data_IF_076623364500
#
_entry.id   IF_076623364500
#
_cell.length_a   1.000
_cell.length_b   1.000
_cell.length_c   1.000
_cell.angle_alpha   90.00
_cell.angle_beta   90.00
_cell.angle_gamma   90.00
#
_symmetry.space_group_name_H-M   'P 1'
#
loop_
_entity.id
_entity.type
_entity.pdbx_description
1 polymer ?
#
# COMPACT_ATOMS: atom_id res chain seq x y z
N UNK A 1 9.62 22.29 8.40
CA UNK A 1 9.01 22.39 7.40
C UNK A 1 8.45 21.52 6.20
N UNK A 2 9.77 21.22 5.28
CA UNK A 2 9.85 20.80 4.37
C UNK A 2 9.30 19.20 3.81
N UNK A 3 9.74 18.45 4.93
CA UNK A 3 9.42 16.78 4.96
C UNK A 3 8.17 16.50 4.56
N UNK A 4 7.16 16.89 5.02
CA UNK A 4 5.21 16.34 4.68
C UNK A 4 4.52 17.40 3.94
N UNK A 5 5.51 18.22 3.00
CA UNK A 5 5.41 18.90 1.79
C UNK A 5 5.88 17.58 0.70
N UNK A 6 6.93 16.77 1.24
CA UNK A 6 7.03 15.96 -0.01
C UNK A 6 6.60 14.56 0.53
N UNK A 7 6.21 14.35 1.11
CA UNK A 7 4.99 13.19 1.96
C UNK A 7 4.08 13.46 0.87
N UNK A 8 3.47 14.55 0.78
CA UNK A 8 2.15 14.75 -0.13
C UNK A 8 2.22 14.52 -1.21
N UNK A 9 3.56 15.24 -2.13
CA UNK A 9 4.14 14.86 -3.24
C UNK A 9 4.16 13.59 -3.98
N UNK A 10 4.86 12.74 -2.65
CA UNK A 10 5.33 11.16 -2.68
C UNK A 10 3.68 10.30 -2.97
N UNK A 11 3.13 10.81 -2.44
CA UNK A 11 1.26 10.45 -2.77
C UNK A 11 0.30 10.49 -3.68
N UNK A 12 0.71 11.48 -3.89
CA UNK A 12 0.30 12.02 -5.57
C UNK A 12 1.03 11.38 -6.21
N UNK A 13 2.34 11.34 -6.75
CA UNK A 13 3.02 10.16 -7.61
C UNK A 13 2.42 8.64 -7.65
N UNK A 14 2.64 8.37 -6.45
CA UNK A 14 1.83 6.58 -6.11
C UNK A 14 0.86 6.45 -6.33
N UNK A 15 -0.27 7.73 -6.04
CA UNK A 15 -1.68 7.52 -6.79
C UNK A 15 -1.75 7.45 -8.74
N UNK A 16 -1.28 8.12 -8.81
CA UNK A 16 -1.16 8.69 -10.72
C UNK A 16 -0.70 7.27 -11.32
N UNK A 17 0.46 6.35 -10.48
CA UNK A 17 1.35 5.49 -11.40
C UNK A 17 0.51 4.39 -10.90
N UNK A 18 -0.75 4.40 -10.07
CA UNK A 18 -1.45 3.01 -9.62
C UNK A 18 -2.76 2.86 -9.59
N UNK A 19 -3.91 3.36 -10.74
CA UNK A 19 -4.77 3.77 -11.72
C UNK A 19 -5.52 2.77 -10.77
N UNK A 20 -5.25 1.54 -9.76
CA UNK A 20 -6.57 0.76 -9.28
C UNK A 20 -6.50 0.99 -7.55
N UNK A 21 -5.65 2.03 -7.22
CA UNK A 21 -5.33 2.42 -5.87
C UNK A 21 -4.14 1.54 -5.54
N UNK A 22 -4.06 1.30 -4.09
CA UNK A 22 -3.25 0.50 -3.38
C UNK A 22 -3.49 1.24 -1.56
N UNK A 23 -2.33 0.30 -1.42
CA UNK A 23 -2.88 0.14 0.56
C UNK A 23 -1.36 0.34 0.90
N UNK A 24 -1.20 1.02 1.97
CA UNK A 24 0.27 0.79 2.41
C UNK A 24 0.46 1.10 4.20
N UNK A 25 0.82 0.37 4.41
CA UNK A 25 1.18 -0.05 5.91
C UNK A 25 2.34 0.29 6.54
N UNK A 26 2.39 1.62 6.88
CA UNK A 26 3.59 1.78 7.77
C UNK A 26 4.06 1.84 9.04
N UNK A 27 4.90 1.26 9.48
CA UNK A 27 5.45 1.36 10.64
C UNK A 27 4.77 0.48 11.34
N UNK A 28 4.78 -0.81 10.94
CA UNK A 28 4.01 -2.30 11.58
C UNK A 28 4.74 -2.95 12.50
N UNK A 29 3.51 -2.50 13.27
CA UNK A 29 4.83 -3.35 15.65
C UNK A 29 3.35 -4.41 15.49
N UNK A 30 4.22 -5.75 15.18
CA UNK A 30 3.25 -7.37 15.76
C UNK A 30 2.49 -7.23 14.56
N UNK A 31 1.29 -7.18 14.45
CA UNK A 31 0.35 -7.12 13.60
C UNK A 31 -0.44 -5.94 13.09
N UNK A 32 -0.04 -4.94 13.76
CA UNK A 32 -0.47 -3.33 13.36
C UNK A 32 0.52 -2.38 12.80
N UNK A 33 -0.59 -1.50 11.38
CA UNK A 33 0.44 -0.13 11.29
C UNK A 33 0.55 1.16 11.99
N UNK A 34 1.31 1.60 12.10
CA UNK A 34 1.18 2.96 12.43
C UNK A 34 0.24 3.80 11.60
N UNK A 35 0.54 3.99 10.44
CA UNK A 35 -0.11 4.60 9.36
C UNK A 35 -0.82 3.35 8.62
N UNK A 36 -2.12 3.24 8.34
CA UNK A 36 -2.56 2.74 7.08
C UNK A 36 -3.12 4.12 6.21
N UNK A 37 -2.73 3.59 5.05
CA UNK A 37 -3.21 4.57 3.60
C UNK A 37 -3.69 4.01 2.82
N UNK A 38 -4.81 3.76 2.34
CA UNK A 38 -5.78 3.33 1.18
C UNK A 38 -6.26 4.15 0.23
N UNK A 39 -6.11 4.07 -1.05
CA UNK A 39 -6.70 4.68 -2.11
C UNK A 39 -7.28 4.10 -2.77
N UNK A 40 -7.82 2.66 -2.44
CA UNK A 40 -8.51 1.87 -3.23
C UNK A 40 -10.08 2.35 -2.63
N UNK A 41 -11.07 1.75 -3.63
CA UNK A 41 -12.52 2.18 -3.46
C UNK A 41 -13.05 1.58 -2.41
N UNK A 42 -13.83 2.69 -2.00
CA UNK A 42 -14.42 2.48 -0.34
C UNK A 42 -15.44 1.11 -0.31
N UNK A 43 -15.94 0.59 -1.78
CA UNK A 43 -16.46 -0.69 -1.69
C UNK A 43 -15.62 -1.83 -1.33
N UNK A 44 -14.69 -1.89 -1.89
CA UNK A 44 -13.48 -2.76 -1.43
C UNK A 44 -12.51 -2.77 -0.63
N UNK A 45 -12.61 -1.67 0.43
CA UNK A 45 -12.00 -1.17 1.67
C UNK A 45 -13.11 -1.83 2.51
N UNK A 46 -14.58 -1.65 2.42
CA UNK A 46 -15.34 -2.32 3.39
C UNK A 46 -16.15 -3.48 3.32
N UNK A 47 -15.38 -3.94 1.82
CA UNK A 47 -15.95 -5.70 2.02
C UNK A 47 -14.81 -6.46 2.57
N UNK A 48 -13.02 -5.91 2.14
CA UNK A 48 -11.98 -6.39 2.71
C UNK A 48 -11.79 -6.32 4.39
N UNK A 49 -12.46 -5.34 5.12
CA UNK A 49 -12.91 -5.10 6.35
C UNK A 49 -13.63 -6.06 6.84
N UNK A 50 -15.00 -5.85 6.30
CA UNK A 50 -15.93 -7.38 6.75
C UNK A 50 -15.39 -8.42 6.76
N UNK A 51 -15.20 -8.91 5.68
CA UNK A 51 -14.81 -10.08 5.24
C UNK A 51 -13.69 -11.04 6.27
N UNK A 52 -12.94 -9.74 6.71
CA UNK A 52 -11.32 -10.42 7.60
C UNK A 52 -10.33 -10.90 6.66
N UNK A 53 -10.47 -10.13 5.52
CA UNK A 53 -9.79 -10.91 4.57
C UNK A 53 -7.84 -10.50 3.98
N UNK A 54 -7.91 -9.63 5.51
CA UNK A 54 -6.41 -9.48 5.85
C UNK A 54 -5.61 -10.57 6.03
N UNK A 55 -6.45 -11.88 6.90
CA UNK A 55 -6.13 -13.01 7.70
C UNK A 55 -5.57 -14.23 6.38
N UNK A 56 -6.36 -13.57 5.18
CA UNK A 56 -6.38 -14.61 3.98
C UNK A 56 -5.08 -14.61 2.86
N UNK A 57 -4.94 -13.11 3.13
CA UNK A 57 -4.54 -12.07 2.21
C UNK A 57 -3.13 -12.56 1.34
N UNK A 58 -2.42 -13.45 0.71
CA UNK A 58 -1.03 -13.40 -0.13
C UNK A 58 0.31 -12.84 0.59
N UNK A 59 -0.48 -11.55 -0.24
CA UNK A 59 0.22 -9.93 -0.19
C UNK A 59 0.37 -9.74 1.13
N UNK A 60 -0.33 -9.78 2.18
CA UNK A 60 0.00 -9.51 3.44
C UNK A 60 0.84 -10.73 4.09
N UNK A 61 0.54 -11.84 3.65
CA UNK A 61 1.36 -12.78 4.42
C UNK A 61 3.16 -12.62 3.77
N UNK A 62 3.02 -12.50 2.30
CA UNK A 62 4.16 -12.34 1.67
C UNK A 62 5.16 -11.33 2.59
N UNK A 63 4.74 -10.08 2.96
CA UNK A 63 4.98 -9.15 2.91
C UNK A 63 5.49 -9.04 4.69
N UNK A 64 4.72 -9.72 5.53
CA UNK A 64 5.28 -9.99 7.19
C UNK A 64 6.51 -11.09 6.66
N UNK A 65 6.69 -12.19 6.22
CA UNK A 65 7.60 -13.25 5.99
C UNK A 65 9.26 -12.69 5.27
N UNK A 66 8.37 -11.72 3.87
CA UNK A 66 10.11 -11.15 3.05
C UNK A 66 10.38 -9.97 3.11
N UNK A 67 11.46 -9.32 2.28
CA UNK A 67 11.88 -8.25 2.08
C UNK A 67 11.83 -7.69 0.76
N UNK A 68 11.80 -6.76 -0.09
CA UNK A 68 11.50 -6.59 -1.93
C UNK A 68 10.56 -6.75 -2.72
N UNK A 69 9.89 -6.97 -3.57
CA UNK A 69 8.79 -7.24 -4.12
C UNK A 69 8.53 -8.18 -4.91
N UNK A 70 7.13 -8.67 -5.29
CA UNK A 70 6.89 -10.05 -5.51
C UNK A 70 5.21 -9.10 -6.70
N UNK A 71 5.17 -9.80 -7.56
CA UNK A 71 4.42 -9.11 -8.39
C UNK A 71 3.19 -10.54 -7.59
N UNK A 72 1.84 -9.78 -7.74
CA UNK A 72 0.65 -10.65 -7.71
C UNK A 72 0.47 -12.21 -8.63
N UNK A 73 0.70 -12.05 -9.83
CA UNK A 73 1.12 -13.08 -10.75
C UNK A 73 1.97 -14.39 -9.99
N UNK A 74 2.38 -14.22 -9.55
CA UNK A 74 4.07 -14.77 -8.74
C UNK A 74 2.93 -15.72 -7.35
N UNK A 75 2.32 -14.66 -7.02
CA UNK A 75 1.20 -15.29 -5.47
C UNK A 75 0.36 -15.94 -5.71
N UNK A 76 -0.14 -16.48 -6.86
CA UNK A 76 -1.41 -16.93 -7.20
C UNK A 76 -1.80 -18.27 -6.84
N UNK A 77 -0.38 -19.35 -6.38
CA UNK A 77 -0.59 -20.37 -6.35
C UNK A 77 -0.73 -20.69 -4.52
N UNK A 78 -0.58 -18.95 -3.80
CA UNK A 78 -0.92 -19.28 -2.82
C UNK A 78 -2.33 -18.33 -2.02
N UNK A 79 -3.30 -18.26 -3.18
CA UNK A 79 -4.00 -17.35 -2.66
C UNK A 79 -5.78 -18.55 -3.21
N UNK A 80 -5.38 -19.52 -1.57
CA UNK A 80 -6.30 -20.72 -1.02
C UNK A 80 -7.93 -19.93 -0.96
N UNK A 81 -7.77 -18.74 -0.92
CA UNK A 81 -9.14 -18.29 -0.21
C UNK A 81 -9.29 -17.37 -1.27
N UNK A 82 -9.30 -16.81 -2.22
CA UNK A 82 -9.26 -16.11 -3.31
C UNK A 82 -9.59 -14.61 -3.57
N UNK A 83 -8.55 -14.11 -2.38
CA UNK A 83 -8.85 -12.89 -2.18
C UNK A 83 -8.34 -12.09 -3.53
N UNK A 84 -6.90 -12.67 -4.18
CA UNK A 84 -6.57 -12.10 -5.40
C UNK A 84 -7.62 -11.66 -6.45
N UNK A 85 -8.03 -13.29 -6.82
CA UNK A 85 -9.56 -13.33 -7.18
C UNK A 85 -10.65 -12.34 -7.32
N UNK A 86 -11.02 -12.29 -6.10
CA UNK A 86 -11.76 -11.02 -5.64
C UNK A 86 -11.85 -9.98 -5.72
N UNK A 87 -10.46 -9.50 -5.98
CA UNK A 87 -9.75 -8.01 -5.74
C UNK A 87 -9.74 -7.74 -7.83
N UNK A 88 -9.84 -9.01 -8.20
CA UNK A 88 -9.69 -8.54 -9.91
C UNK A 88 -11.12 -8.73 -10.47
N UNK A 89 -12.41 -8.89 -9.43
CA UNK A 89 -13.75 -8.78 -10.11
C UNK A 89 -14.18 -7.25 -9.31
N UNK A 90 -13.22 -6.71 -8.45
CA UNK A 90 -13.36 -5.23 -8.57
C UNK A 90 -12.25 -4.62 -8.82
N UNK A 91 -11.77 -4.93 -10.14
CA UNK A 91 -10.67 -4.13 -10.93
C UNK A 91 -9.51 -3.89 -10.35
N UNK A 92 -8.89 -4.89 -9.54
CA UNK A 92 -7.55 -4.70 -8.97
C UNK A 92 -6.70 -6.09 -9.48
N UNK A 93 -6.87 -6.25 -10.84
CA UNK A 93 -6.35 -7.17 -11.75
C UNK A 93 -4.45 -7.83 -11.37
N UNK A 94 -4.16 -6.49 -11.82
CA UNK A 94 -2.67 -7.28 -12.14
C UNK A 94 -1.84 -5.98 -10.83
N UNK A 95 -1.19 -6.24 -9.94
CA UNK A 95 -0.85 -5.71 -8.59
C UNK A 95 0.98 -6.46 -7.83
N UNK A 96 1.64 -5.43 -7.76
CA UNK A 96 2.80 -5.72 -6.63
C UNK A 96 2.75 -5.81 -5.25
N UNK A 97 3.44 -6.42 -4.53
CA UNK A 97 3.32 -6.18 -3.08
C UNK A 97 4.91 -5.88 -2.86
N UNK A 98 4.92 -4.66 -1.86
CA UNK A 98 6.42 -4.11 -1.75
C UNK A 98 6.71 -4.07 -0.32
N UNK A 99 7.99 -4.93 0.71
CA UNK A 99 8.24 -5.15 1.61
C UNK A 99 9.43 -4.39 1.99
N UNK A 100 9.50 -3.57 3.14
CA UNK A 100 10.87 -2.94 3.42
C UNK A 100 10.57 -3.09 5.09
N UNK A 101 12.07 -3.49 5.23
CA UNK A 101 12.66 -3.40 6.64
C UNK A 101 13.50 -2.01 6.69
N UNK A 102 13.30 -0.53 7.20
CA UNK A 102 14.76 0.11 7.96
C UNK A 102 13.83 0.40 9.06
N UNK A 103 15.32 1.16 9.54
CA UNK A 103 15.24 1.56 10.91
C UNK A 103 14.35 0.71 12.00
N UNK A 104 15.05 -0.51 12.06
CA UNK A 104 13.82 -1.09 12.89
C UNK A 104 12.61 -0.93 12.68
N UNK A 105 11.85 -0.96 11.52
CA UNK A 105 10.44 -1.22 11.71
C UNK A 105 9.96 -1.16 9.89
N UNK A 106 8.89 -2.10 9.71
CA UNK A 106 8.43 -2.31 9.04
C UNK A 106 7.48 -1.95 7.91
N UNK A 107 7.88 -1.76 6.86
CA UNK A 107 6.58 -0.88 6.01
C UNK A 107 5.95 -1.96 4.67
N UNK A 108 4.64 -2.51 4.60
CA UNK A 108 4.04 -3.14 3.31
C UNK A 108 3.36 -2.18 2.52
N UNK A 109 3.42 -2.11 1.31
CA UNK A 109 2.03 -1.72 0.48
C UNK A 109 1.98 -2.48 -0.87
N UNK A 110 0.56 -2.76 -1.55
CA UNK A 110 0.37 -3.37 -1.97
C UNK A 110 -0.54 -2.32 -3.22
N UNK A 111 0.36 -2.03 -4.63
CA UNK A 111 0.29 -1.56 -5.84
C UNK A 111 -0.25 -2.40 -6.42
N UNK A 112 -1.67 -1.53 -7.10
CA UNK A 112 -1.80 -1.78 -8.33
C UNK A 112 -2.68 -1.26 -9.54
N UNK A 113 -3.30 -2.31 -10.79
CA UNK A 113 -4.09 -1.70 -11.91
C UNK A 113 -4.56 -2.65 -12.26
N UNK A 114 -5.54 -1.78 -13.67
CA UNK A 114 -6.11 -2.86 -14.18
C UNK A 114 -6.12 -3.89 -15.15
N UNK A 115 -5.06 -3.00 -15.95
CA UNK A 115 -4.74 -3.04 -17.44
C UNK A 115 -3.51 -4.04 -17.78
N UNK A 116 -2.13 -4.21 -16.77
CA UNK A 116 -0.94 -4.98 -17.51
C UNK A 116 -0.50 -5.45 -15.85
N UNK A 117 0.36 -6.24 -16.25
CA UNK A 117 1.89 -6.03 -14.96
C UNK A 117 2.56 -4.79 -15.12
N UNK A 118 3.15 -4.38 -13.75
CA UNK A 118 3.93 -3.45 -13.66
C UNK A 118 5.40 -4.18 -13.90
N UNK A 119 6.28 -2.83 -15.05
CA UNK A 119 6.91 -3.13 -15.05
C UNK A 119 8.17 -3.09 -14.28
N UNK A 120 9.47 -3.63 -14.42
CA UNK A 120 10.44 -3.88 -13.29
C UNK A 120 11.00 -1.99 -13.26
N UNK A 121 11.03 -1.24 -13.72
CA UNK A 121 11.50 0.06 -13.45
C UNK A 121 10.00 0.89 -12.77
N UNK A 122 8.82 0.74 -13.21
CA UNK A 122 7.78 1.15 -12.18
C UNK A 122 7.41 -0.05 -10.88
N UNK A 123 8.20 -0.91 -10.74
CA UNK A 123 8.30 -1.49 -9.28
C UNK A 123 9.06 -0.95 -8.83
N UNK A 124 10.49 -0.59 -9.25
CA UNK A 124 11.67 -0.08 -8.80
C UNK A 124 11.11 1.62 -7.91
N UNK A 125 10.32 2.05 -9.20
CA UNK A 125 9.64 3.31 -8.76
C UNK A 125 8.90 3.27 -7.39
N UNK A 126 7.85 2.60 -7.52
CA UNK A 126 7.33 2.34 -6.30
C UNK A 126 7.95 1.98 -4.77
N UNK A 127 8.93 1.47 -5.16
CA UNK A 127 10.06 1.01 -4.11
C UNK A 127 10.51 1.99 -3.62
N UNK A 128 11.42 2.60 -4.30
CA UNK A 128 12.06 3.76 -3.89
C UNK A 128 11.38 4.62 -3.19
N UNK A 129 9.75 5.21 -3.79
CA UNK A 129 8.65 6.09 -3.33
C UNK A 129 8.19 5.72 -1.71
N UNK A 130 8.02 3.87 -1.57
CA UNK A 130 7.84 3.54 -0.13
C UNK A 130 8.83 3.82 0.55
N UNK A 131 10.47 3.67 0.58
CA UNK A 131 11.22 3.87 1.32
C UNK A 131 11.02 5.70 1.93
N UNK A 132 11.21 6.32 0.92
CA UNK A 132 11.07 7.91 0.73
C UNK A 132 9.94 8.04 2.11
N UNK A 133 8.85 7.77 1.80
CA UNK A 133 7.54 7.64 2.86
C UNK A 133 7.98 6.99 3.82
N UNK A 134 8.58 6.45 4.21
CA UNK A 134 8.84 5.46 5.51
C UNK A 134 9.59 6.17 6.21
N UNK A 135 10.64 6.52 5.48
CA UNK A 135 11.83 7.75 6.14
C UNK A 135 11.28 8.93 6.52
N UNK A 136 10.45 9.35 6.07
CA UNK A 136 9.74 11.01 6.15
C UNK A 136 8.84 10.97 7.21
N UNK A 137 7.97 9.35 7.50
CA UNK A 137 7.45 9.19 8.38
C UNK A 137 7.95 8.45 9.78
N UNK A 138 9.05 8.52 9.88
CA UNK A 138 9.20 7.41 11.22
C UNK A 138 9.20 8.22 12.19
N UNK A 139 9.48 9.63 12.10
CA UNK A 139 9.45 10.55 13.20
C UNK A 139 8.08 11.37 13.38
N UNK A 140 7.28 11.07 12.42
CA UNK A 140 6.04 12.14 12.01
C UNK A 140 5.34 11.52 13.76
N UNK A 141 4.75 12.44 14.44
CA UNK A 141 3.23 11.35 14.88
C UNK A 141 1.83 12.02 14.50
N UNK A 142 1.68 13.28 14.05
CA UNK A 142 0.39 13.32 13.16
C UNK A 142 1.31 14.19 12.31
N UNK A 143 0.26 13.66 11.11
CA UNK A 143 0.19 14.47 9.55
C UNK A 143 -0.42 16.12 10.00
N UNK A 144 0.33 17.37 9.20
CA UNK A 144 -0.59 18.10 9.04
C UNK A 144 -1.56 18.44 8.30
N UNK A 145 -2.16 19.25 8.69
CA UNK A 145 -3.24 20.16 8.08
C UNK A 145 -3.30 19.64 6.56
N UNK A 146 -2.18 19.80 6.13
CA UNK A 146 -1.92 20.26 4.68
C UNK A 146 -1.90 18.99 3.68
N UNK A 147 -1.17 17.90 4.50
CA UNK A 147 -1.11 16.13 4.18
C UNK A 147 -2.87 15.77 4.09
N UNK A 148 -2.90 16.16 5.84
CA UNK A 148 -4.98 15.60 5.38
C UNK A 148 -5.37 16.29 4.26
N UNK A 149 -5.19 17.20 3.81
CA UNK A 149 -6.03 17.94 2.81
C UNK A 149 -5.53 17.39 1.64
N UNK A 150 -4.42 17.03 0.92
CA UNK A 150 -3.70 16.34 0.18
C UNK A 150 -4.86 14.60 0.20
N UNK A 151 -4.46 13.76 1.19
CA UNK A 151 -5.23 12.52 1.57
C UNK A 151 -6.95 12.96 0.89
N UNK A 152 -7.28 13.83 1.67
CA UNK A 152 -8.96 13.76 1.13
C UNK A 152 -9.33 14.49 -0.22
N UNK A 153 -8.07 15.04 -1.06
CA UNK A 153 -8.30 15.36 -2.51
C UNK A 153 -8.40 14.60 -3.00
N UNK A 154 -7.38 13.47 -2.71
CA UNK A 154 -7.36 12.53 -3.44
C UNK A 154 -8.08 10.79 -2.89
N UNK A 155 -8.79 10.92 -1.90
CA UNK A 155 -9.81 10.26 -1.49
C UNK A 155 -8.87 9.05 -0.69
N UNK A 156 -7.45 9.45 -0.56
CA UNK A 156 -6.70 8.10 0.67
C UNK A 156 -7.41 8.43 1.61
N UNK A 157 -7.58 7.47 2.48
CA UNK A 157 -8.17 6.78 3.43
C UNK A 157 -6.62 7.07 4.33
N UNK A 158 -7.14 7.64 5.74
CA UNK A 158 -6.44 7.28 6.87
C UNK A 158 -6.63 6.58 7.72
N UNK A 159 -6.56 5.12 8.08
CA UNK A 159 -7.74 4.51 9.18
C UNK A 159 -6.84 4.00 10.62
N UNK A 160 -5.49 4.27 10.35
CA UNK A 160 -4.75 3.87 11.78
C UNK A 160 -3.65 5.76 11.72
N UNK A 161 -3.51 6.28 12.60
CA UNK A 161 -3.05 7.66 12.41
C UNK A 161 -3.15 8.19 13.98
#
# INVERSE_FOLDING_TARGET
MGGQNDISTLLARLHAANPSGFAIALHIRFTSPRYLLQSYSKEWIDLYSRNGLVLQDPTVHWGFANTGTVRWSELRSQDEHGVMTLAAEHGKRFGVCVAIMEDGSRSIASFTRPDRELTDDEIAACEADLRNLHRLTQGVETFSPSVHATLKQMSIYLTHG
#
